data_IF_718200197795
#
_entry.id   IF_718200197795
#
_cell.length_a   1.000
_cell.length_b   1.000
_cell.length_c   1.000
_cell.angle_alpha   90.00
_cell.angle_beta   90.00
_cell.angle_gamma   90.00
#
_symmetry.space_group_name_H-M   'P 1'
#
loop_
_entity.id
_entity.type
_entity.pdbx_description
1 polymer ?
#
# COMPACT_ATOMS: atom_id res chain seq x y z
N UNK A 1 11.53 0.89 -7.52
CA UNK A 1 12.36 -0.17 -6.73
C UNK A 1 11.92 -1.14 -6.10
N UNK A 2 12.15 -2.32 -6.15
CA UNK A 2 12.25 -3.54 -5.53
C UNK A 2 12.66 -3.74 -4.44
N UNK A 3 13.26 -3.86 -3.10
CA UNK A 3 14.05 -4.54 -1.89
C UNK A 3 13.67 -5.44 -1.80
N UNK A 4 14.59 -5.37 -1.05
CA UNK A 4 15.02 -7.02 -0.44
C UNK A 4 13.64 -7.51 0.36
N UNK A 5 13.63 -8.92 -0.16
CA UNK A 5 12.72 -10.03 0.64
C UNK A 5 11.04 -9.29 0.22
N UNK A 6 10.92 -8.14 -0.43
CA UNK A 6 9.57 -7.97 -1.13
C UNK A 6 8.59 -9.41 -2.47
N UNK A 7 7.64 -9.47 -1.37
CA UNK A 7 6.90 -10.32 -1.82
C UNK A 7 5.77 -10.13 -2.92
N UNK A 8 5.65 -10.24 -4.34
CA UNK A 8 4.84 -10.02 -5.73
C UNK A 8 4.26 -11.00 -5.84
N UNK A 9 2.51 -10.88 -5.50
CA UNK A 9 1.55 -12.27 -5.75
C UNK A 9 0.90 -12.07 -7.16
N UNK A 10 1.29 -12.95 -7.97
CA UNK A 10 0.25 -13.30 -9.14
C UNK A 10 -0.91 -12.04 -9.64
N UNK A 11 -0.99 -11.68 -10.68
CA UNK A 11 -1.54 -10.29 -11.17
C UNK A 11 -1.58 -9.02 -10.37
N UNK A 12 -0.53 -8.73 -9.97
CA UNK A 12 -0.33 -7.55 -9.40
C UNK A 12 0.77 -6.73 -10.20
N UNK A 13 0.28 -5.50 -10.19
CA UNK A 13 1.04 -4.32 -11.14
C UNK A 13 1.28 -3.25 -10.51
N UNK A 14 2.73 -3.30 -10.80
CA UNK A 14 3.63 -2.10 -9.88
C UNK A 14 4.42 -0.96 -11.69
N UNK A 15 3.56 0.14 -10.96
CA UNK A 15 3.82 0.80 -11.78
C UNK A 15 5.16 1.78 -11.67
N UNK A 16 5.45 2.63 -12.73
CA UNK A 16 7.04 3.40 -12.74
C UNK A 16 7.04 4.33 -11.66
N UNK A 17 8.01 4.47 -11.07
CA UNK A 17 8.34 5.09 -10.06
C UNK A 17 7.87 4.09 -8.77
N UNK A 18 7.15 3.32 -8.53
CA UNK A 18 6.42 2.59 -7.53
C UNK A 18 8.01 1.80 -6.25
N UNK A 19 7.52 2.21 -4.92
CA UNK A 19 8.81 1.77 -4.11
C UNK A 19 8.07 0.77 -3.03
N UNK A 20 8.68 -0.54 -3.56
CA UNK A 20 8.05 -1.60 -2.47
C UNK A 20 9.52 -1.86 -1.66
N UNK A 21 8.91 -1.00 -0.41
CA UNK A 21 10.43 -1.72 0.27
C UNK A 21 10.16 -2.85 1.26
N UNK A 22 11.66 -2.90 1.78
CA UNK A 22 12.70 -4.49 1.97
C UNK A 22 10.83 -5.12 2.88
N UNK A 23 11.17 -6.41 2.39
CA UNK A 23 9.99 -7.04 3.38
C UNK A 23 8.33 -6.62 2.65
N UNK A 24 8.08 -5.61 2.52
CA UNK A 24 6.52 -5.53 1.91
C UNK A 24 5.92 -6.60 1.32
N UNK A 25 4.48 -6.61 1.16
CA UNK A 25 3.89 -8.05 0.80
C UNK A 25 2.65 -7.60 -0.41
N UNK A 26 2.76 -8.01 -1.38
CA UNK A 26 1.95 -7.57 -2.41
C UNK A 26 1.33 -8.09 -2.61
N UNK A 27 -0.17 -8.94 -2.41
CA UNK A 27 -0.89 -9.57 -2.61
C UNK A 27 -1.32 -9.95 -4.14
N UNK A 28 -2.21 -10.63 -4.57
CA UNK A 28 -3.06 -10.98 -5.70
C UNK A 28 -3.90 -9.60 -6.07
N UNK A 29 -3.50 -9.84 -7.42
CA UNK A 29 -4.56 -8.77 -8.19
C UNK A 29 -4.52 -7.28 -7.64
N UNK A 30 -2.94 -6.52 -6.78
CA UNK A 30 -2.87 -5.53 -6.34
C UNK A 30 -2.28 -4.58 -7.03
N UNK A 31 -3.00 -3.15 -7.48
CA UNK A 31 -2.72 -1.75 -8.20
C UNK A 31 -1.74 -1.29 -7.61
N UNK A 32 -0.51 -1.08 -7.46
CA UNK A 32 0.57 -0.03 -6.90
C UNK A 32 0.93 1.02 -7.89
N UNK A 33 0.00 2.27 -7.97
CA UNK A 33 0.14 3.35 -8.58
C UNK A 33 1.68 3.90 -8.77
N UNK A 34 1.66 4.88 -9.95
CA UNK A 34 3.19 5.63 -10.04
C UNK A 34 3.53 6.55 -8.92
N UNK A 35 4.73 6.51 -8.42
CA UNK A 35 5.63 6.85 -7.67
C UNK A 35 4.71 6.77 -6.03
N UNK A 36 4.15 5.53 -5.50
CA UNK A 36 3.50 5.16 -4.44
C UNK A 36 4.50 4.03 -3.65
N UNK A 37 4.77 4.54 -2.20
CA UNK A 37 5.48 4.33 -1.62
C UNK A 37 5.16 3.45 -0.48
N UNK A 38 5.43 1.58 -0.83
CA UNK A 38 5.07 0.65 0.34
C UNK A 38 6.30 0.50 1.19
N UNK A 39 5.91 1.46 2.02
CA UNK A 39 6.61 1.40 3.75
C UNK A 39 7.63 -0.73 4.04
N UNK A 40 8.60 -0.67 4.73
CA UNK A 40 9.13 -2.02 4.93
C UNK A 40 7.44 -2.58 5.82
N UNK A 41 7.54 -3.91 5.51
CA UNK A 41 7.18 -4.83 6.05
C UNK A 41 5.60 -4.65 6.11
N UNK A 42 5.63 -3.67 5.20
CA UNK A 42 3.93 -3.53 4.98
C UNK A 42 2.79 -4.49 3.85
N UNK A 43 1.89 -4.72 4.30
CA UNK A 43 0.86 -5.74 3.66
C UNK A 43 0.13 -4.76 3.00
N UNK A 44 -0.24 -5.33 1.61
CA UNK A 44 -1.32 -5.12 0.72
C UNK A 44 -2.21 -6.50 0.55
N UNK A 45 -3.19 -6.87 1.13
CA UNK A 45 -4.29 -8.27 1.08
C UNK A 45 -4.71 -7.80 -0.63
N UNK A 46 -5.16 -9.07 -1.20
CA UNK A 46 -5.44 -9.06 -2.49
C UNK A 46 -6.64 -7.77 -2.97
N UNK A 47 -6.52 -7.60 -4.11
CA UNK A 47 -7.11 -7.09 -4.69
C UNK A 47 -6.90 -4.96 -4.04
N UNK A 48 -6.30 -4.62 -3.86
CA UNK A 48 -5.89 -3.66 -2.73
C UNK A 48 -5.47 -2.61 -4.56
N UNK A 49 -5.82 -1.69 -4.49
CA UNK A 49 -5.24 -0.27 -4.78
C UNK A 49 -5.05 0.93 -4.73
N UNK A 50 -3.31 1.28 -4.44
CA UNK A 50 -2.59 2.33 -4.22
C UNK A 50 -2.55 2.96 -5.37
N UNK A 51 -3.13 4.39 -4.87
CA UNK A 51 -3.12 5.51 -5.86
C UNK A 51 -1.71 6.62 -6.02
N UNK A 52 -1.90 6.65 -6.88
CA UNK A 52 -0.71 7.71 -7.26
C UNK A 52 0.09 8.35 -6.43
N UNK A 53 1.28 8.76 -6.16
CA UNK A 53 2.14 9.47 -4.98
C UNK A 53 1.58 9.37 -3.63
N UNK A 54 0.79 7.84 -3.28
CA UNK A 54 0.82 7.71 -1.81
C UNK A 54 1.71 6.81 -1.61
N UNK A 55 1.69 7.30 0.04
CA UNK A 55 2.51 6.82 0.83
C UNK A 55 2.02 5.48 2.21
N UNK A 56 2.54 4.20 2.14
CA UNK A 56 2.09 3.54 3.20
C UNK A 56 2.84 3.14 3.95
N UNK A 57 2.88 2.87 5.03
CA UNK A 57 4.03 3.23 6.29
C UNK A 57 4.36 1.80 6.47
N UNK A 58 5.81 1.86 7.39
CA UNK A 58 5.97 0.71 7.73
C UNK A 58 5.08 -0.07 8.86
N UNK A 59 4.89 -1.61 8.21
CA UNK A 59 4.22 -2.48 9.04
C UNK A 59 2.10 -1.99 8.64
N UNK A 60 2.01 -1.23 8.12
CA UNK A 60 0.87 -0.96 7.32
C UNK A 60 -0.10 -1.89 6.86
N UNK A 61 -1.57 -2.22 7.09
CA UNK A 61 -2.19 -3.36 7.07
C UNK A 61 -3.06 -3.00 5.78
N UNK A 62 -3.40 -3.38 4.80
CA UNK A 62 -4.39 -2.66 3.84
C UNK A 62 -5.39 -3.97 3.61
N UNK A 63 -6.61 -4.08 4.46
CA UNK A 63 -7.69 -5.06 3.82
C UNK A 63 -8.09 -5.26 2.59
N UNK A 64 -8.33 -6.25 2.51
CA UNK A 64 -8.56 -7.13 0.99
C UNK A 64 -9.50 -6.24 0.81
N UNK A 65 -9.67 -5.65 -0.91
CA UNK A 65 -10.14 -4.38 -1.90
C UNK A 65 -10.26 -3.25 -1.85
N UNK A 66 -9.20 -3.29 -0.63
CA UNK A 66 -9.54 -1.83 -0.14
C UNK A 66 -8.61 -1.02 -1.13
N UNK A 67 -9.36 0.41 -1.69
CA UNK A 67 -8.66 1.32 -2.41
C UNK A 67 -8.54 2.80 -1.93
N UNK A 68 -6.85 2.81 -1.48
CA UNK A 68 -6.10 4.44 -1.12
C UNK A 68 -6.30 4.77 -2.39
N UNK A 69 -6.66 6.43 -2.22
CA UNK A 69 -6.72 7.41 -2.83
C UNK A 69 -5.46 7.98 -3.26
N UNK A 70 -5.21 8.91 -4.50
CA UNK A 70 -4.11 9.37 -4.92
C UNK A 70 -3.35 10.32 -3.29
N UNK A 71 -1.90 10.52 -3.73
CA UNK A 71 -1.23 11.22 -2.41
C UNK A 71 -1.66 10.79 -1.49
N UNK A 72 -2.49 9.65 -0.68
CA UNK A 72 -2.68 9.18 0.73
C UNK A 72 -1.87 9.36 1.27
N UNK A 73 -1.78 9.29 2.61
CA UNK A 73 -0.80 8.86 3.52
C UNK A 73 -1.58 7.94 4.44
N UNK A 74 -0.68 7.13 4.64
CA UNK A 74 -1.34 5.72 5.77
C UNK A 74 -0.15 5.47 6.99
N UNK A 75 -0.47 5.82 7.77
CA UNK A 75 0.53 5.55 9.25
C UNK A 75 1.07 4.27 9.40
N UNK A 76 2.26 4.61 9.96
CA UNK A 76 2.94 3.28 10.29
C UNK A 76 2.31 2.38 11.00
N UNK A 77 2.52 1.45 11.28
CA UNK A 77 1.07 0.14 12.34
C UNK A 77 -0.27 0.51 11.77
N UNK A 78 -0.81 1.36 10.75
CA UNK A 78 -1.91 1.52 10.51
C UNK A 78 -2.86 -0.04 10.07
N UNK A 79 -4.08 -0.32 10.31
CA UNK A 79 -4.73 -1.08 9.88
C UNK A 79 -6.05 -0.63 9.27
N UNK A 80 -6.26 -0.46 7.85
CA UNK A 80 -7.81 0.09 7.11
C UNK A 80 -7.76 -1.33 6.44
N UNK A 81 -9.40 -0.78 7.39
CA UNK A 81 -10.48 -1.20 7.33
C UNK A 81 -11.25 -0.61 5.52
N UNK A 82 -11.31 0.53 5.61
CA UNK A 82 -12.31 1.15 4.45
C UNK A 82 -11.40 2.04 3.56
N UNK A 83 -11.95 2.79 2.29
CA UNK A 83 -11.41 3.42 1.91
C UNK A 83 -10.75 4.83 1.81
N UNK A 84 -9.81 5.05 1.58
CA UNK A 84 -9.12 6.21 1.80
C UNK A 84 -9.21 7.20 0.79
N UNK A 85 -9.78 8.53 0.79
CA UNK A 85 -10.08 9.61 0.05
C UNK A 85 -8.60 9.98 -0.78
N UNK A 86 -8.15 10.63 -1.68
CA UNK A 86 -6.94 11.09 -2.21
C UNK A 86 -7.15 12.58 -1.57
N UNK A 87 -5.57 12.40 -0.99
CA UNK A 87 -4.82 13.78 0.18
C UNK A 87 -5.27 13.15 1.85
N UNK A 88 -5.87 12.02 1.76
CA UNK A 88 -6.00 11.78 3.31
C UNK A 88 -4.46 11.53 3.74
N UNK A 89 -4.96 11.85 5.06
CA UNK A 89 -3.93 10.93 6.19
C UNK A 89 -4.78 10.18 6.85
N UNK A 90 -4.57 8.74 7.42
CA UNK A 90 -5.51 7.86 8.35
C UNK A 90 -4.53 7.51 9.11
N UNK A 91 -4.31 6.76 10.42
CA UNK A 91 -3.63 6.08 10.88
C UNK A 91 -4.59 5.33 12.83
N UNK A 92 -3.89 4.25 12.70
CA UNK A 92 -4.41 3.54 14.19
C UNK A 92 -4.57 2.44 13.76
N UNK A 93 -5.60 1.35 14.25
CA UNK A 93 -6.08 0.16 14.32
C UNK A 93 -7.40 0.51 15.32
N UNK A 94 -8.97 0.71 14.38
CA UNK A 94 -8.92 1.11 12.99
C UNK A 94 -8.26 2.38 12.33
N UNK A 95 -7.69 2.42 10.94
CA UNK A 95 -7.31 3.64 10.30
C UNK A 95 -8.45 4.46 10.71
N UNK A 96 -8.41 5.66 10.84
CA UNK A 96 -9.49 6.95 10.91
C UNK A 96 -8.79 8.15 10.35
#
# INVERSE_FOLDING_TARGET
MIAANVTINPLAEIANGAICNTGCIIEHECIVGEFAHIGPGAVLCGNVKIGEGSFVGAHAVIKQGITIGKNAMIGAGAVVVKNVPDGATVMGVPAK
#
